data_IF_939615497150
#
_entry.id   IF_939615497150
#
_cell.length_a   1.000
_cell.length_b   1.000
_cell.length_c   1.000
_cell.angle_alpha   90.00
_cell.angle_beta   90.00
_cell.angle_gamma   90.00
#
_symmetry.space_group_name_H-M   'P 1'
#
loop_
_entity.id
_entity.type
_entity.pdbx_description
1 polymer ?
#
# COMPACT_ATOMS: atom_id res chain seq x y z
N UNK A 1 -5.37 23.26 11.39
CA UNK A 1 -6.13 22.19 10.21
C UNK A 1 -6.52 23.79 9.16
N UNK A 2 -7.50 24.19 9.46
CA UNK A 2 -7.59 25.86 8.24
C UNK A 2 -6.37 25.95 7.49
N UNK A 3 -5.46 26.14 7.57
CA UNK A 3 -4.04 26.41 6.81
C UNK A 3 -3.26 25.51 6.23
N UNK A 4 -3.35 24.07 6.68
CA UNK A 4 -3.10 22.74 5.70
C UNK A 4 -3.87 22.60 5.10
N UNK A 5 -5.58 22.69 5.23
CA UNK A 5 -6.25 21.91 3.78
C UNK A 5 -5.84 23.11 2.73
N UNK A 6 -5.66 24.43 3.09
CA UNK A 6 -5.44 25.15 1.70
C UNK A 6 -4.19 25.16 1.33
N UNK A 7 -3.33 24.06 1.52
CA UNK A 7 -1.58 23.41 0.74
C UNK A 7 -2.18 22.27 -0.10
N UNK A 8 -1.19 22.98 -1.54
CA UNK A 8 -0.78 21.65 -1.46
C UNK A 8 0.10 20.61 -1.32
N UNK A 9 0.50 20.65 -0.76
CA UNK A 9 1.29 19.06 -0.23
C UNK A 9 -0.08 18.56 0.55
N UNK A 10 -0.93 19.12 1.47
CA UNK A 10 -1.83 18.59 2.18
C UNK A 10 -2.71 17.52 1.09
N UNK A 11 -3.29 18.46 0.05
CA UNK A 11 -3.89 17.22 -1.10
C UNK A 11 -3.16 16.18 -1.46
N UNK A 12 -1.79 16.53 -1.88
CA UNK A 12 -0.73 15.34 -2.50
C UNK A 12 -0.84 14.09 -1.85
N UNK A 13 -0.42 14.79 -0.17
CA UNK A 13 -0.71 13.66 1.14
C UNK A 13 -2.02 13.02 0.87
N UNK A 14 -2.97 13.61 0.99
CA UNK A 14 -4.36 12.78 0.83
C UNK A 14 -4.28 12.11 -0.12
N UNK A 15 -3.75 12.39 -1.39
CA UNK A 15 -4.31 11.56 -3.12
C UNK A 15 -3.16 10.37 -2.42
N UNK A 16 -1.79 11.00 -2.14
CA UNK A 16 -0.92 9.66 -1.76
C UNK A 16 -1.76 8.20 -0.97
N UNK A 17 -2.02 8.77 0.09
CA UNK A 17 -2.51 7.95 1.64
C UNK A 17 -3.83 7.16 0.77
N UNK A 18 -4.73 7.69 0.21
CA UNK A 18 -6.12 7.42 -0.49
C UNK A 18 -5.47 6.30 -1.43
N UNK A 19 -4.95 6.45 -2.40
CA UNK A 19 -4.27 5.41 -3.30
C UNK A 19 -3.50 4.26 -2.61
N UNK A 20 -2.85 4.62 -1.76
CA UNK A 20 -1.79 3.57 -1.12
C UNK A 20 -2.69 2.92 -0.47
N UNK A 21 -4.10 2.94 0.48
CA UNK A 21 -4.65 2.07 1.44
C UNK A 21 -5.48 1.46 0.33
N UNK A 22 -6.13 2.34 -0.94
CA UNK A 22 -7.25 1.06 -1.65
C UNK A 22 -6.64 0.24 -2.21
N UNK A 23 -4.83 0.21 -2.63
CA UNK A 23 -3.60 -1.07 -3.38
C UNK A 23 -3.52 -2.14 -2.49
N UNK A 24 -3.41 -1.20 -0.76
CA UNK A 24 -3.61 -2.30 0.20
C UNK A 24 -4.47 -3.22 0.13
N UNK A 25 -5.79 -2.49 1.02
CA UNK A 25 -6.90 -3.20 1.19
C UNK A 25 -7.26 -4.18 -0.20
N UNK A 26 -7.31 -3.35 -1.78
CA UNK A 26 -7.80 -4.29 -3.01
C UNK A 26 -6.69 -5.82 -2.64
N UNK A 27 -5.63 -5.57 -2.21
CA UNK A 27 -4.98 -6.72 -2.32
C UNK A 27 -5.00 -8.03 -0.91
N UNK A 28 -5.12 -7.02 0.28
CA UNK A 28 -5.21 -7.75 1.11
C UNK A 28 -6.57 -8.85 1.63
N UNK A 29 -7.75 -7.89 0.72
CA UNK A 29 -9.11 -8.52 1.42
C UNK A 29 -9.20 -9.87 0.43
N UNK A 30 -8.79 -9.51 -0.86
CA UNK A 30 -8.98 -10.23 -1.88
C UNK A 30 -7.78 -12.33 -2.17
N UNK A 31 -6.55 -11.69 -1.96
CA UNK A 31 -5.83 -12.40 -1.93
C UNK A 31 -6.35 -13.76 -2.04
N UNK A 32 -6.41 -14.13 -0.83
CA UNK A 32 -6.78 -15.53 -0.02
C UNK A 32 -8.03 -16.49 -0.41
N UNK A 33 -8.88 -15.43 -1.29
CA UNK A 33 -10.06 -16.31 -2.24
C UNK A 33 -9.55 -16.23 -3.24
N UNK A 34 -8.66 -15.23 -3.96
CA UNK A 34 -8.20 -15.54 -5.35
C UNK A 34 -7.44 -16.59 -5.72
N UNK A 35 -6.05 -16.57 -4.41
CA UNK A 35 -5.23 -17.72 -4.48
C UNK A 35 -6.18 -19.27 -4.39
N UNK A 36 -7.01 -19.57 -4.05
CA UNK A 36 -7.89 -20.63 -3.59
C UNK A 36 -8.67 -20.83 -5.11
N UNK A 37 -9.26 -20.04 -5.77
CA UNK A 37 -9.92 -19.41 -7.10
C UNK A 37 -8.70 -20.07 -8.37
N UNK A 38 -7.71 -19.45 -8.17
CA UNK A 38 -6.60 -20.28 -9.20
C UNK A 38 -6.04 -21.84 -8.68
N UNK A 39 -6.51 -22.34 -7.90
CA UNK A 39 -6.14 -23.71 -7.78
C UNK A 39 -5.30 -24.13 -5.96
N UNK A 40 -4.25 -23.29 -5.84
CA UNK A 40 -3.84 -23.27 -4.28
C UNK A 40 -5.29 -23.93 -3.19
N UNK A 41 -4.76 -24.52 -2.22
CA UNK A 41 -5.45 -24.94 -1.34
C UNK A 41 -5.57 -24.16 -0.27
N UNK A 42 -6.76 -24.37 0.24
CA UNK A 42 -7.37 -23.17 1.31
C UNK A 42 -6.43 -22.99 2.22
N UNK A 43 -5.72 -24.16 2.79
CA UNK A 43 -4.46 -24.08 3.90
C UNK A 43 -2.75 -22.74 3.38
N UNK A 44 -2.86 -23.38 2.04
CA UNK A 44 -1.52 -22.87 1.14
C UNK A 44 -1.96 -21.17 1.34
N UNK A 45 -3.38 -21.06 0.70
CA UNK A 45 -3.70 -19.45 0.75
C UNK A 45 -3.75 -18.83 2.22
N UNK A 46 -4.21 -19.43 3.05
CA UNK A 46 -3.88 -19.26 4.42
C UNK A 46 -2.27 -18.98 5.37
N UNK A 47 -1.69 -19.81 4.48
CA UNK A 47 -0.12 -19.74 5.62
C UNK A 47 0.24 -18.27 4.33
N UNK A 48 -0.06 -18.32 3.11
CA UNK A 48 0.43 -17.24 2.51
C UNK A 48 0.63 -15.91 2.85
N UNK A 49 -0.96 -16.02 3.81
CA UNK A 49 -1.62 -14.45 4.65
C UNK A 49 -0.51 -14.21 5.74
N UNK A 50 -0.23 -15.89 6.89
CA UNK A 50 0.44 -15.58 7.81
C UNK A 50 1.51 -15.20 7.48
N UNK A 51 2.26 -15.66 6.30
CA UNK A 51 3.66 -15.60 5.94
C UNK A 51 3.29 -13.58 5.50
N UNK A 52 2.88 -13.79 4.86
CA UNK A 52 3.21 -12.06 4.40
C UNK A 52 2.69 -11.18 5.74
N UNK A 53 2.28 -11.45 7.06
CA UNK A 53 2.16 -10.49 8.41
C UNK A 53 3.37 -11.19 9.08
N UNK A 54 3.82 -12.51 9.08
CA UNK A 54 5.71 -12.82 9.50
C UNK A 54 6.36 -11.41 9.12
N UNK A 55 6.75 -12.00 7.42
CA UNK A 55 7.79 -11.10 6.91
C UNK A 55 7.73 -9.77 7.04
N UNK A 56 6.32 -9.06 7.29
CA UNK A 56 5.73 -7.82 7.55
C UNK A 56 6.96 -7.04 9.18
N UNK A 57 7.14 -8.19 9.85
CA UNK A 57 7.51 -7.10 11.16
C UNK A 57 9.16 -6.75 10.67
N UNK A 58 10.11 -7.81 10.32
CA UNK A 58 11.42 -7.57 10.31
C UNK A 58 11.27 -6.48 8.90
N UNK A 59 10.45 -6.39 7.80
CA UNK A 59 9.96 -5.28 6.92
C UNK A 59 10.30 -3.99 7.45
N UNK A 60 8.76 -4.20 8.27
CA UNK A 60 8.48 -2.51 8.82
C UNK A 60 9.94 -1.43 9.57
N UNK A 61 10.39 -2.61 10.98
CA UNK A 61 11.61 -2.35 11.82
C UNK A 61 12.38 -1.80 10.40
N UNK A 62 13.00 -2.83 9.76
CA UNK A 62 14.36 -2.23 8.47
C UNK A 62 14.22 -1.46 7.69
N UNK A 63 12.58 -1.14 7.13
CA UNK A 63 12.23 0.07 6.01
C UNK A 63 12.03 1.04 7.10
N UNK A 64 11.40 1.31 8.31
CA UNK A 64 11.60 2.32 9.32
C UNK A 64 12.56 2.89 9.56
N UNK A 65 13.91 2.12 10.06
CA UNK A 65 15.44 2.28 10.15
C UNK A 65 15.72 3.15 9.13
N UNK A 66 15.10 2.42 7.94
CA UNK A 66 16.61 3.17 6.34
C UNK A 66 15.84 4.14 5.96
N UNK A 67 14.35 4.71 6.64
CA UNK A 67 14.07 5.56 5.96
C UNK A 67 14.34 6.95 6.97
N UNK A 68 15.00 6.77 8.13
CA UNK A 68 15.83 7.72 8.61
C UNK A 68 17.59 8.24 7.81
N UNK A 69 17.65 6.97 7.03
CA UNK A 69 18.74 7.34 6.50
C UNK A 69 18.92 7.97 5.25
N UNK A 70 17.59 7.53 4.22
CA UNK A 70 17.38 7.75 3.06
C UNK A 70 16.41 8.86 2.52
N UNK A 71 15.69 8.76 3.65
CA UNK A 71 14.16 9.45 2.99
C UNK A 71 13.15 9.07 3.58
N UNK A 72 12.16 9.79 4.26
CA UNK A 72 11.02 9.20 4.11
C UNK A 72 10.04 8.86 3.10
N UNK A 73 10.64 9.95 1.54
CA UNK A 73 9.19 9.54 0.41
C UNK A 73 10.19 7.80 -0.16
N UNK A 74 11.74 7.82 -0.04
CA UNK A 74 12.23 6.74 -0.71
C UNK A 74 11.24 5.75 -0.16
N UNK A 75 11.24 5.13 1.30
CA UNK A 75 10.90 4.18 1.63
C UNK A 75 9.23 4.03 1.58
N UNK A 76 8.96 5.27 1.29
CA UNK A 76 7.17 4.92 0.43
C UNK A 76 7.31 4.48 -0.92
N UNK A 77 7.93 5.02 -2.06
CA UNK A 77 8.17 4.46 -2.94
C UNK A 77 8.93 3.22 -2.73
N UNK A 78 9.24 2.58 -2.00
CA UNK A 78 9.68 1.26 -2.21
C UNK A 78 8.66 0.29 -1.67
N UNK A 79 7.82 0.44 -0.61
CA UNK A 79 6.43 0.09 -0.34
C UNK A 79 5.79 0.14 -1.57
N UNK A 80 5.31 1.31 -2.21
CA UNK A 80 4.31 1.11 -3.68
C UNK A 80 5.10 0.12 -4.61
N UNK A 81 6.01 0.22 -4.72
CA UNK A 81 6.98 -0.62 -5.81
C UNK A 81 6.78 -2.14 -5.14
N UNK A 82 6.72 -2.66 -3.92
CA UNK A 82 6.11 -3.50 -3.36
C UNK A 82 4.88 -4.04 -3.44
N UNK A 83 3.83 -3.50 -3.42
CA UNK A 83 2.68 -3.37 -4.05
C UNK A 83 2.64 -3.51 -5.47
N UNK A 84 3.04 -3.24 -6.35
CA UNK A 84 3.32 -3.36 -7.63
C UNK A 84 3.71 -4.82 -7.98
N UNK A 85 4.89 -5.06 -7.38
CA UNK A 85 5.33 -6.36 -7.54
C UNK A 85 4.55 -7.57 -7.19
N UNK A 86 4.22 -7.25 -5.94
CA UNK A 86 2.81 -8.16 -5.61
C UNK A 86 1.24 -8.30 -6.37
N UNK A 87 1.10 -6.93 -7.08
CA UNK A 87 0.16 -7.10 -8.11
C UNK A 87 0.18 -7.91 -9.44
N UNK A 88 1.48 -7.56 -10.05
CA UNK A 88 2.15 -8.52 -10.63
C UNK A 88 2.40 -9.89 -10.75
N UNK A 89 3.13 -10.38 -9.37
CA UNK A 89 3.16 -11.69 -9.17
C UNK A 89 1.64 -12.40 -9.18
N UNK A 90 0.56 -11.97 -8.30
CA UNK A 90 -0.60 -11.90 -8.18
C UNK A 90 -1.49 -12.63 -9.66
N UNK A 91 -0.85 -11.59 -10.63
CA UNK A 91 -1.42 -11.72 -12.26
C UNK A 91 -0.85 -12.69 -12.96
N UNK A 92 0.37 -13.12 -12.62
CA UNK A 92 1.29 -14.16 -13.07
C UNK A 92 1.04 -15.22 -12.78
N UNK A 93 0.39 -15.70 -11.50
CA UNK A 93 -0.25 -16.81 -10.91
C UNK A 93 -1.58 -17.09 -11.48
N UNK A 94 -2.28 -16.49 -12.05
CA UNK A 94 -3.06 -16.79 -13.02
C UNK A 94 -2.82 -17.60 -14.28
N UNK A 95 -1.88 -17.61 -14.72
CA UNK A 95 -1.41 -18.28 -16.05
C UNK A 95 -0.37 -19.84 -15.63
N UNK A 96 0.65 -19.34 -14.18
CA UNK A 96 1.53 -20.12 -13.85
C UNK A 96 1.53 -20.20 -12.37
N UNK A 97 0.76 -21.04 -12.01
CA UNK A 97 0.66 -21.04 -10.19
C UNK A 97 1.51 -22.07 -10.06
N UNK A 98 2.58 -21.16 -9.40
CA UNK A 98 4.54 -21.68 -8.88
C UNK A 98 4.25 -21.40 -7.74
N UNK A 99 5.21 -22.34 -6.51
CA UNK A 99 5.32 -21.77 -5.41
C UNK A 99 6.23 -20.79 -5.46
N UNK A 100 7.29 -20.68 -6.69
CA UNK A 100 8.23 -19.37 -6.69
C UNK A 100 7.54 -18.13 -6.73
N UNK A 101 6.18 -17.88 -7.54
CA UNK A 101 5.40 -16.53 -7.59
C UNK A 101 5.07 -16.52 -6.24
N UNK A 102 4.25 -16.91 -5.74
CA UNK A 102 3.96 -17.04 -4.02
C UNK A 102 4.92 -16.49 -3.34
N UNK A 103 5.57 -17.07 -3.65
CA UNK A 103 6.77 -16.41 -2.28
C UNK A 103 7.23 -14.97 -2.64
N UNK A 104 7.35 -14.98 -3.88
CA UNK A 104 7.55 -13.67 -4.35
C UNK A 104 6.46 -12.27 -4.10
N UNK A 105 5.41 -13.12 -4.31
CA UNK A 105 4.12 -12.02 -3.88
C UNK A 105 4.13 -11.57 -2.55
N UNK A 106 4.09 -12.86 -1.18
CA UNK A 106 4.17 -12.46 0.28
C UNK A 106 5.61 -11.92 0.23
N UNK A 107 7.14 -11.83 0.09
CA UNK A 107 8.50 -11.00 0.06
C UNK A 107 7.84 -10.17 -0.51
N UNK A 108 7.17 -9.11 -1.46
CA UNK A 108 7.06 -8.25 -2.08
C UNK A 108 6.32 -7.26 -1.22
N UNK A 109 5.22 -7.94 -0.78
CA UNK A 109 3.80 -7.43 0.15
C UNK A 109 4.25 -7.46 1.50
N UNK A 110 4.88 -7.94 2.20
CA UNK A 110 5.39 -8.48 3.41
C UNK A 110 6.88 -7.47 4.09
N UNK A 111 7.63 -8.00 3.39
CA UNK A 111 8.90 -6.83 3.24
C UNK A 111 8.97 -5.78 3.06
N UNK A 112 8.16 -5.50 2.13
CA UNK A 112 8.45 -4.06 1.11
C UNK A 112 7.17 -3.13 1.41
N UNK A 113 5.57 -4.43 0.83
CA UNK A 113 4.74 -3.12 0.79
C UNK A 113 4.29 -2.97 2.50
N UNK A 114 4.30 -3.15 3.72
CA UNK A 114 4.41 -2.95 4.95
C UNK A 114 5.11 -1.71 5.48
N UNK A 115 6.27 -1.15 4.64
CA UNK A 115 6.77 -0.01 5.14
C UNK A 115 5.89 0.92 4.88
N UNK A 116 4.88 0.80 4.41
CA UNK A 116 4.14 2.42 4.20
C UNK A 116 3.42 2.55 5.51
N UNK A 117 3.54 1.74 6.33
CA UNK A 117 2.97 1.54 7.40
C UNK A 117 3.97 2.51 8.54
N UNK A 118 4.86 2.14 8.35
CA UNK A 118 6.48 2.75 9.31
C UNK A 118 6.56 4.16 8.91
N UNK A 119 6.40 4.59 7.81
CA UNK A 119 7.07 6.23 7.46
C UNK A 119 5.64 7.11 7.35
N UNK A 120 4.49 6.64 7.44
CA UNK A 120 2.94 7.53 7.40
C UNK A 120 2.91 8.53 8.41
N UNK A 121 3.07 8.19 9.51
CA UNK A 121 2.66 9.25 10.25
C UNK A 121 4.05 10.31 10.22
N UNK A 122 5.73 9.57 10.00
CA UNK A 122 6.61 10.51 10.08
C UNK A 122 6.36 11.49 8.81
N UNK A 123 6.25 11.27 8.05
CA UNK A 123 5.92 11.84 6.51
C UNK A 123 5.16 13.18 6.86
N UNK A 124 3.97 13.03 7.46
CA UNK A 124 2.96 13.73 7.76
C UNK A 124 3.52 15.13 9.37
N UNK A 125 4.08 14.16 10.16
CA UNK A 125 4.96 15.06 10.86
C UNK A 125 5.93 15.78 10.51
N UNK A 126 6.58 15.56 9.60
CA UNK A 126 7.70 15.84 8.56
C UNK A 126 7.53 17.77 7.96
N UNK A 127 6.03 17.43 7.19
CA UNK A 127 5.29 18.28 6.27
C UNK A 127 4.67 19.35 7.55
N UNK A 128 4.28 18.77 8.68
CA UNK A 128 2.84 19.70 9.01
C UNK A 128 3.47 19.44 11.07
N UNK A 129 4.33 20.16 11.12
CA UNK A 129 4.87 20.11 12.73
C UNK A 129 4.30 20.93 13.28
N UNK A 130 4.31 20.81 14.85
CA UNK A 130 3.48 21.57 15.82
C UNK A 130 2.02 20.94 16.43
N UNK A 131 1.56 21.79 17.37
CA UNK A 131 0.67 21.87 18.19
C UNK A 131 -0.92 21.20 17.38
N UNK A 132 -0.97 21.18 15.87
CA UNK A 132 -2.29 20.71 15.28
C UNK A 132 -1.61 19.69 14.31
N UNK A 133 -0.79 18.63 14.22
CA UNK A 133 -0.39 17.73 13.80
C UNK A 133 -1.27 16.26 13.73
N UNK A 134 -1.66 16.67 15.29
CA UNK A 134 -2.64 15.03 15.41
C UNK A 134 -4.49 15.51 15.31
N UNK A 135 -4.73 16.65 14.67
CA UNK A 135 -6.29 17.27 13.88
C UNK A 135 -5.70 16.23 12.41
N UNK A 136 -4.58 16.94 11.73
CA UNK A 136 -3.81 17.30 10.45
C UNK A 136 -4.07 15.87 10.00
N UNK A 137 -2.94 15.48 11.23
CA UNK A 137 -3.00 13.81 11.23
C UNK A 137 -4.28 12.36 10.49
N UNK A 138 -5.05 13.35 12.10
CA UNK A 138 -6.61 12.26 11.70
C UNK A 138 -7.47 12.59 10.44
N UNK A 139 -7.30 13.91 9.98
CA UNK A 139 -8.63 14.27 9.05
C UNK A 139 -7.56 13.69 8.09
N UNK A 140 -5.82 13.32 7.64
CA UNK A 140 -5.79 12.78 5.98
C UNK A 140 -6.11 11.05 6.73
N UNK A 141 -6.31 10.81 8.35
CA UNK A 141 -6.47 8.97 8.42
C UNK A 141 -8.34 8.82 8.03
N UNK A 142 -8.96 9.80 8.00
CA UNK A 142 -10.23 9.85 7.90
C UNK A 142 -10.78 9.86 6.19
N UNK A 143 -9.71 10.62 5.65
CA UNK A 143 -9.65 10.63 3.96
C UNK A 143 -9.07 9.34 3.37
N UNK A 144 -8.11 8.99 3.69
CA UNK A 144 -7.28 7.46 3.77
C UNK A 144 -8.29 6.49 3.33
N UNK A 145 -9.18 6.53 4.72
CA UNK A 145 -10.50 5.51 5.10
C UNK A 145 -11.19 5.44 3.89
N UNK A 146 -11.37 6.31 3.17
CA UNK A 146 -12.32 6.23 1.79
C UNK A 146 -11.41 5.18 0.93
N UNK A 147 -10.15 5.85 0.44
CA UNK A 147 -9.63 4.71 -0.37
C UNK A 147 -9.65 3.29 0.16
N UNK A 148 -9.69 2.71 1.32
CA UNK A 148 -9.57 1.73 2.04
C UNK A 148 -10.70 0.92 1.89
N UNK A 149 -11.95 0.91 1.69
CA UNK A 149 -13.30 0.85 1.90
C UNK A 149 -13.50 0.32 0.10
N UNK A 150 -12.98 1.84 -0.71
CA UNK A 150 -13.66 1.68 -2.04
C UNK A 150 -12.14 0.43 -2.59
N UNK A 151 -11.05 0.37 -2.18
CA UNK A 151 -10.35 -0.70 -2.82
C UNK A 151 -10.86 -2.54 -2.80
N UNK A 152 -11.64 -2.54 -1.58
CA UNK A 152 -12.03 -4.25 -1.42
C UNK A 152 -13.53 -4.11 -2.48
N UNK A 153 -14.35 -2.62 -1.92
CA UNK A 153 -15.23 -2.90 -2.66
C UNK A 153 -15.57 -2.74 -4.56
N UNK A 154 -14.06 -2.01 -5.17
CA UNK A 154 -14.48 -2.36 -6.68
C UNK A 154 -13.82 -3.27 -7.18
N UNK A 155 -13.06 -3.85 -6.37
CA UNK A 155 -12.25 -5.18 -6.87
C UNK A 155 -13.49 -6.42 -6.53
N UNK A 156 -13.96 -6.00 -5.66
CA UNK A 156 -15.14 -7.23 -5.75
C UNK A 156 -15.96 -7.04 -6.80
N UNK A 157 -16.97 -5.85 -7.07
CA UNK A 157 -17.67 -5.48 -8.18
C UNK A 157 -16.95 -5.98 -9.45
N UNK A 158 -15.95 -5.89 -9.66
CA UNK A 158 -15.20 -6.36 -10.72
C UNK A 158 -15.24 -7.48 -11.28
N UNK A 159 -14.66 -8.33 -9.73
CA UNK A 159 -14.67 -9.90 -9.96
C UNK A 159 -16.12 -10.11 -10.89
N UNK A 160 -16.86 -9.69 -9.86
CA UNK A 160 -17.96 -10.33 -10.24
C UNK A 160 -19.05 -10.08 -10.82
N UNK A 161 -18.36 -9.19 -11.86
CA UNK A 161 -19.00 -8.63 -13.00
C UNK A 161 -17.84 -9.42 -14.61
N UNK A 162 -16.93 -9.43 -13.99
CA UNK A 162 -15.66 -10.46 -15.12
C UNK A 162 -15.73 -11.58 -14.87
N UNK A 163 -15.74 -12.39 -13.54
CA UNK A 163 -15.35 -13.53 -13.21
C UNK A 163 -13.78 -13.12 -12.97
N UNK A 164 -12.56 -12.32 -12.90
CA UNK A 164 -11.94 -11.72 -12.63
C UNK A 164 -11.18 -10.67 -11.60
N UNK A 165 -10.37 -11.30 -11.30
CA UNK A 165 -9.43 -10.36 -9.92
C UNK A 165 -8.35 -9.44 -11.14
N UNK A 166 -7.79 -10.20 -12.25
CA UNK A 166 -6.93 -9.73 -12.69
C UNK A 166 -6.69 -7.95 -12.83
N UNK A 167 -8.01 -7.00 -13.63
CA UNK A 167 -8.15 -5.62 -13.57
C UNK A 167 -8.12 -5.45 -12.25
N UNK A 168 -8.77 -5.47 -11.30
CA UNK A 168 -8.94 -5.07 -9.88
C UNK A 168 -7.17 -4.91 -9.16
N UNK A 169 -6.04 -5.75 -9.64
CA UNK A 169 -4.69 -5.63 -9.17
C UNK A 169 -4.33 -5.30 -10.43
N UNK A 170 -4.40 -5.09 -11.55
CA UNK A 170 -4.04 -3.85 -12.42
C UNK A 170 -4.27 -2.24 -11.91
N UNK A 171 -5.54 -2.11 -11.49
CA UNK A 171 -5.72 -0.48 -10.77
C UNK A 171 -5.16 -0.66 -9.60
N UNK A 172 -4.97 -1.62 -8.85
CA UNK A 172 -3.95 -1.55 -7.46
C UNK A 172 -2.65 -1.00 -7.61
N UNK A 173 -2.42 -1.70 -8.77
CA UNK A 173 -0.67 -1.62 -8.83
C UNK A 173 -0.59 -0.08 -9.27
N UNK A 174 -1.27 0.29 -10.55
CA UNK A 174 -1.41 1.37 -11.06
C UNK A 174 -1.71 2.92 -9.75
N UNK A 175 -2.55 2.48 -8.78
CA UNK A 175 -2.52 3.56 -7.64
C UNK A 175 -1.86 3.46 -6.77
N UNK A 176 -0.93 2.00 -6.78
CA UNK A 176 0.27 1.92 -6.01
C UNK A 176 1.38 3.02 -6.53
N UNK A 177 1.42 3.51 -7.79
CA UNK A 177 2.57 4.40 -8.82
C UNK A 177 2.06 5.55 -8.60
N UNK A 178 0.58 5.46 -8.40
CA UNK A 178 0.11 7.21 -7.92
C UNK A 178 0.17 7.87 -6.45
N UNK A 179 0.75 6.42 -5.69
CA UNK A 179 0.46 6.70 -4.34
C UNK A 179 2.04 7.32 -4.06
N UNK A 180 2.85 6.77 -5.05
CA UNK A 180 4.33 7.26 -5.04
C UNK A 180 4.64 8.83 -4.93
N UNK A 181 4.14 8.54 -6.40
CA UNK A 181 4.45 9.91 -7.20
C UNK A 181 3.50 10.76 -6.25
N UNK A 182 2.39 11.09 -5.88
CA UNK A 182 1.73 12.23 -4.93
C UNK A 182 2.79 12.23 -3.74
N UNK A 183 3.02 10.82 -3.01
CA UNK A 183 4.14 11.77 -1.70
C UNK A 183 5.62 12.05 -2.24
N UNK A 184 5.88 12.03 -3.59
CA UNK A 184 6.90 13.16 -3.94
C UNK A 184 6.52 14.37 -4.26
N UNK A 185 5.69 14.12 -4.87
CA UNK A 185 4.94 15.93 -4.67
C UNK A 185 4.44 16.56 -3.86
N UNK A 186 4.25 15.98 -3.13
CA UNK A 186 4.15 16.57 -1.23
C UNK A 186 5.49 17.14 -1.07
N UNK A 187 6.42 16.72 -1.30
CA UNK A 187 8.03 16.95 -1.17
C UNK A 187 8.59 16.83 0.04
N UNK A 188 8.32 16.02 1.33
CA UNK A 188 9.02 15.61 2.86
C UNK A 188 10.51 16.39 2.71
N UNK A 189 11.11 15.81 1.83
CA UNK A 189 12.51 16.24 2.06
C UNK A 189 12.37 17.44 1.51
N UNK A 190 12.10 18.24 1.11
CA UNK A 190 12.42 20.00 1.02
C UNK A 190 11.97 20.72 2.34
N UNK A 191 11.21 19.94 3.04
CA UNK A 191 10.81 20.63 4.50
C UNK A 191 12.21 20.26 5.17
N UNK A 192 12.37 19.35 4.95
CA UNK A 192 13.77 18.66 6.32
C UNK A 192 15.66 20.02 6.06
N UNK A 193 15.35 20.42 4.81
CA UNK A 193 16.16 21.32 4.07
C UNK A 193 15.75 22.78 4.78
#
# INVERSE_FOLDING_TARGET
>A
LARAVRTRRFWWLAVGYIAGLYAWYAVQVHQTKYLVEIGFSATDAAWALGAVSLVAVPGQIGLGYLSDRIGREWVWAIGCLGFVICCLALIALERTPTPFLLYVMVTAQGALGYGLTSVMGAITAEIFQGRHYGSIFGTLMLLMIGGGAAGPWLTGAIHDATGSYAIGFWIAGGLSLVSAVAIWLAAPRKVRA
#
